data_IF_679937939972
#
_entry.id   IF_679937939972
#
_cell.length_a   1.000
_cell.length_b   1.000
_cell.length_c   1.000
_cell.angle_alpha   90.00
_cell.angle_beta   90.00
_cell.angle_gamma   90.00
#
_symmetry.space_group_name_H-M   'P 1'
#
loop_
_entity.id
_entity.type
_entity.pdbx_description
1 polymer ?
#
# COMPACT_ATOMS: atom_id res chain seq x y z
N UNK A 1 24.88 1.97 -25.95
CA UNK A 1 25.02 2.48 -25.18
C UNK A 1 25.38 2.90 -23.95
N UNK A 2 26.44 3.51 -23.18
CA UNK A 2 26.32 3.44 -21.71
C UNK A 2 25.76 3.63 -20.92
N UNK A 3 25.09 3.63 -19.60
CA UNK A 3 23.92 3.90 -18.62
C UNK A 3 24.90 5.19 -18.31
N UNK A 4 23.93 6.26 -18.52
CA UNK A 4 24.83 7.28 -17.87
C UNK A 4 24.93 7.14 -16.51
N UNK A 5 26.39 7.61 -15.76
CA UNK A 5 26.87 7.17 -14.23
C UNK A 5 26.30 8.10 -13.67
N UNK A 6 25.54 7.58 -12.24
CA UNK A 6 24.97 8.45 -11.16
C UNK A 6 26.03 8.57 -10.54
N UNK A 7 25.38 9.50 -9.57
CA UNK A 7 25.77 10.23 -8.17
C UNK A 7 26.85 9.09 -7.24
N UNK A 8 26.37 8.15 -7.38
CA UNK A 8 26.64 6.69 -6.19
C UNK A 8 27.85 6.15 -7.05
N UNK A 9 27.28 5.94 -8.66
CA UNK A 9 28.34 5.55 -9.05
C UNK A 9 29.94 5.96 -9.28
N UNK A 10 29.88 7.57 -9.39
CA UNK A 10 31.26 8.56 -9.45
C UNK A 10 31.53 8.57 -8.17
N UNK A 11 30.75 8.08 -6.93
CA UNK A 11 31.53 8.15 -5.67
C UNK A 11 32.18 6.88 -5.29
N UNK A 12 31.75 5.85 -5.89
CA UNK A 12 32.42 4.14 -5.63
C UNK A 12 33.59 4.41 -6.85
N UNK A 13 33.48 5.00 -7.73
CA UNK A 13 34.84 5.00 -9.07
C UNK A 13 35.96 5.76 -8.44
N UNK A 14 35.62 6.75 -7.93
CA UNK A 14 36.67 7.77 -6.93
C UNK A 14 37.12 7.43 -5.53
N UNK A 15 36.45 6.51 -5.11
CA UNK A 15 36.74 5.93 -3.96
C UNK A 15 37.97 5.10 -3.86
N UNK A 16 37.51 3.92 -5.41
CA UNK A 16 39.10 3.31 -5.20
C UNK A 16 39.82 4.07 -5.80
N UNK A 17 39.81 4.82 -6.47
CA UNK A 17 40.85 6.37 -6.99
C UNK A 17 42.01 6.09 -5.83
N UNK A 18 43.24 5.83 -6.21
CA UNK A 18 44.49 5.75 -4.88
C UNK A 18 44.70 7.18 -4.87
N UNK A 19 44.77 7.92 -5.79
CA UNK A 19 45.15 9.85 -5.07
C UNK A 19 43.32 10.55 -5.38
N UNK A 20 43.14 9.65 -5.02
CA UNK A 20 41.37 10.63 -5.33
C UNK A 20 40.98 11.17 -3.67
N UNK A 21 40.34 12.43 -4.14
CA UNK A 21 40.30 13.60 -3.42
C UNK A 21 38.31 13.71 -3.05
N UNK A 22 38.15 14.03 -1.84
CA UNK A 22 37.01 14.99 -2.22
C UNK A 22 36.74 16.27 -2.76
N UNK A 23 37.95 16.63 -3.71
CA UNK A 23 37.62 17.61 -4.30
C UNK A 23 38.01 17.35 -5.58
N UNK A 24 38.53 15.79 -6.36
CA UNK A 24 38.58 15.71 -7.31
C UNK A 24 37.21 15.22 -7.78
N UNK A 25 35.95 14.42 -6.69
CA UNK A 25 35.21 14.08 -6.56
C UNK A 25 34.20 14.74 -7.19
N UNK A 26 34.38 15.84 -6.62
CA UNK A 26 33.25 17.22 -6.24
C UNK A 26 33.56 17.57 -7.76
N UNK A 27 34.91 17.55 -8.85
CA UNK A 27 35.15 18.16 -10.16
C UNK A 27 34.83 17.22 -10.91
N UNK A 28 34.55 16.06 -10.80
CA UNK A 28 34.29 15.17 -11.32
C UNK A 28 32.25 14.50 -11.20
N UNK A 29 32.02 15.29 -10.00
CA UNK A 29 30.04 15.25 -10.30
C UNK A 29 30.27 16.06 -11.36
N UNK A 30 30.75 17.44 -11.13
CA UNK A 30 30.28 19.00 -12.14
C UNK A 30 30.42 18.25 -13.54
N UNK A 31 31.94 17.68 -13.59
CA UNK A 31 31.76 17.16 -15.25
C UNK A 31 30.95 16.50 -15.93
N UNK A 32 30.55 15.58 -14.73
CA UNK A 32 29.59 13.92 -15.69
C UNK A 32 28.14 14.84 -15.53
N UNK A 33 27.77 15.19 -14.47
CA UNK A 33 26.32 15.57 -13.93
C UNK A 33 25.99 17.26 -14.56
N UNK A 34 26.98 17.72 -15.05
CA UNK A 34 26.55 19.15 -15.52
C UNK A 34 24.94 19.40 -16.67
N UNK A 35 24.46 18.64 -17.51
CA UNK A 35 23.40 18.53 -18.33
C UNK A 35 22.03 17.84 -17.47
N UNK A 36 22.27 17.40 -16.09
CA UNK A 36 20.87 16.79 -15.21
C UNK A 36 20.47 18.18 -14.44
N UNK A 37 19.09 18.77 -15.20
CA UNK A 37 18.39 19.50 -14.47
C UNK A 37 18.12 19.75 -13.10
N UNK A 38 18.46 18.44 -12.39
CA UNK A 38 18.22 18.51 -10.53
C UNK A 38 19.91 18.56 -10.51
N UNK A 39 20.46 18.70 -11.13
CA UNK A 39 21.90 18.46 -10.21
C UNK A 39 22.54 20.11 -10.45
N UNK A 40 23.21 20.99 -9.53
CA UNK A 40 23.92 22.11 -9.85
C UNK A 40 24.89 21.96 -9.19
N UNK A 41 26.64 22.08 -9.22
CA UNK A 41 27.48 22.24 -9.44
C UNK A 41 27.62 24.05 -8.49
N UNK A 42 28.87 23.69 -7.54
CA UNK A 42 28.77 25.07 -6.69
C UNK A 42 30.82 25.07 -7.12
N UNK A 43 31.01 26.17 -5.98
CA UNK A 43 32.48 26.35 -6.19
C UNK A 43 32.94 24.81 -4.89
N UNK A 44 34.08 25.10 -4.95
CA UNK A 44 35.25 24.12 -4.60
C UNK A 44 34.26 22.81 -4.41
N UNK A 45 34.57 21.95 -2.62
CA UNK A 45 33.93 20.89 -2.60
C UNK A 45 32.32 20.60 -2.68
N UNK A 46 31.06 21.97 -3.08
CA UNK A 46 30.13 21.78 -2.89
C UNK A 46 29.22 21.84 -4.19
N UNK A 47 27.61 20.99 -4.02
CA UNK A 47 27.30 20.99 -4.80
C UNK A 47 25.62 20.66 -4.48
N UNK A 48 24.97 20.99 -4.99
CA UNK A 48 23.16 20.92 -5.08
C UNK A 48 22.80 19.77 -5.71
N UNK A 49 21.69 19.12 -5.18
CA UNK A 49 20.53 18.54 -5.31
C UNK A 49 19.05 18.57 -5.66
N UNK A 50 18.11 19.18 -6.86
CA UNK A 50 16.97 19.62 -6.02
C UNK A 50 16.39 17.99 -6.21
N UNK A 51 15.98 17.93 -4.81
CA UNK A 51 15.23 16.88 -4.26
C UNK A 51 13.22 16.93 -4.66
N UNK A 52 12.60 16.17 -4.40
CA UNK A 52 11.57 16.40 -4.40
C UNK A 52 10.96 17.16 -2.91
N UNK A 53 11.27 17.08 -2.22
CA UNK A 53 10.97 18.15 -0.99
C UNK A 53 12.10 19.15 -1.26
N UNK A 54 12.93 19.67 -2.24
CA UNK A 54 13.59 20.89 -2.19
C UNK A 54 14.76 21.19 -2.93
N UNK A 55 15.57 21.81 -2.72
CA UNK A 55 17.46 22.26 -3.19
C UNK A 55 17.50 21.90 -1.64
N UNK A 56 19.12 20.74 -1.87
CA UNK A 56 19.85 20.57 -0.92
C UNK A 56 21.33 20.62 -1.35
N UNK A 57 21.85 21.21 -0.36
CA UNK A 57 24.00 21.97 -0.67
C UNK A 57 24.01 20.62 0.13
N UNK A 58 24.95 19.91 -0.74
CA UNK A 58 25.96 18.60 -0.16
C UNK A 58 27.68 18.93 -0.49
N UNK A 59 28.50 19.25 0.77
CA UNK A 59 29.82 19.32 0.84
C UNK A 59 30.28 18.30 1.20
N UNK A 60 31.53 17.54 -0.33
CA UNK A 60 31.97 16.14 -0.57
C UNK A 60 33.27 16.08 0.92
N UNK A 61 33.41 16.67 1.56
CA UNK A 61 33.98 16.72 2.97
C UNK A 61 33.93 15.62 3.75
N UNK A 62 35.10 14.12 3.68
CA UNK A 62 35.07 13.34 4.31
C UNK A 62 34.16 12.03 3.28
N UNK A 63 33.68 12.47 1.94
CA UNK A 63 32.67 11.56 1.39
C UNK A 63 33.79 10.33 1.10
N UNK A 64 34.72 10.52 0.53
CA UNK A 64 35.20 8.93 0.10
C UNK A 64 35.75 8.04 1.42
N UNK A 65 36.29 8.82 2.52
CA UNK A 65 36.92 8.67 3.53
C UNK A 65 35.72 7.34 4.51
N UNK A 66 34.10 8.18 4.12
CA UNK A 66 32.72 7.52 4.63
C UNK A 66 32.43 6.28 3.61
N UNK A 67 32.85 6.23 2.94
CA UNK A 67 32.56 5.96 1.64
C UNK A 67 32.83 4.45 1.83
N UNK A 68 34.61 4.10 2.11
CA UNK A 68 35.29 3.67 2.35
C UNK A 68 34.89 2.33 3.11
N UNK A 69 34.81 2.94 4.11
CA UNK A 69 34.45 2.57 5.17
C UNK A 69 35.42 1.69 6.43
N UNK A 70 36.27 2.21 6.12
CA UNK A 70 38.01 1.09 6.55
C UNK A 70 38.23 0.73 7.69
N UNK A 71 38.24 0.27 9.01
CA UNK A 71 38.46 -0.74 9.45
C UNK A 71 39.87 -0.94 9.56
N UNK A 72 41.36 -0.34 10.57
CA UNK A 72 42.50 -0.72 10.33
C UNK A 72 42.19 -2.13 11.07
N UNK A 73 43.21 -3.06 10.30
CA UNK A 73 43.14 -4.87 10.83
C UNK A 73 43.97 -4.59 12.49
N UNK A 74 44.66 -3.88 12.51
CA UNK A 74 45.45 -4.13 13.56
C UNK A 74 44.76 -4.00 14.82
N UNK A 75 43.45 -2.73 14.70
CA UNK A 75 42.15 -2.31 15.53
C UNK A 75 41.46 -3.72 15.97
N UNK A 76 41.16 -4.40 14.36
CA UNK A 76 40.22 -5.61 14.83
C UNK A 76 41.08 -6.38 15.59
N UNK A 77 42.26 -6.81 14.99
CA UNK A 77 43.32 -7.88 16.06
C UNK A 77 43.41 -7.61 17.68
N UNK A 78 43.30 -6.10 17.86
CA UNK A 78 43.05 -5.51 19.12
C UNK A 78 41.65 -6.55 19.77
N UNK A 79 40.48 -6.37 19.35
CA UNK A 79 39.11 -6.52 19.80
C UNK A 79 39.44 -7.81 19.84
N UNK A 80 40.36 -8.75 19.01
CA UNK A 80 40.08 -10.01 19.18
C UNK A 80 41.01 -10.56 20.29
N UNK A 81 42.19 -9.90 20.72
CA UNK A 81 42.78 -9.96 21.43
C UNK A 81 42.73 -9.61 23.15
N UNK A 82 41.67 -8.61 23.44
CA UNK A 82 40.58 -8.77 24.34
C UNK A 82 39.87 -9.69 24.99
N UNK A 83 40.38 -9.97 26.82
CA UNK A 83 39.76 -11.16 27.52
C UNK A 83 38.40 -11.32 27.22
N UNK A 84 37.97 -9.76 27.32
CA UNK A 84 36.38 -10.05 27.31
C UNK A 84 35.24 -10.31 25.85
N UNK A 85 34.57 -11.28 26.43
CA UNK A 85 33.65 -11.86 25.12
C UNK A 85 33.15 -10.93 23.98
N UNK A 86 32.57 -9.70 24.35
CA UNK A 86 31.63 -9.31 23.37
C UNK A 86 33.21 -8.25 22.59
N UNK A 87 34.09 -7.51 22.58
CA UNK A 87 35.07 -7.44 21.75
C UNK A 87 35.35 -8.63 20.82
N UNK A 88 35.60 -9.98 20.92
CA UNK A 88 35.67 -10.63 20.28
C UNK A 88 34.82 -11.23 19.62
N UNK A 89 33.42 -11.39 19.83
CA UNK A 89 32.38 -11.51 19.02
C UNK A 89 32.57 -10.26 17.92
N UNK A 90 32.53 -8.79 17.84
CA UNK A 90 32.73 -8.08 16.82
C UNK A 90 33.68 -8.52 16.00
N UNK A 91 34.77 -8.84 16.83
CA UNK A 91 36.35 -8.79 15.62
C UNK A 91 35.75 -10.45 14.82
N UNK A 92 35.68 -11.51 15.50
CA UNK A 92 35.28 -12.47 14.41
C UNK A 92 34.13 -12.20 13.34
N UNK A 93 32.81 -11.56 13.79
CA UNK A 93 32.35 -10.83 12.62
C UNK A 93 32.61 -10.60 11.37
N UNK A 94 33.62 -9.47 11.72
CA UNK A 94 34.46 -8.56 10.91
C UNK A 94 35.18 -9.31 10.10
N UNK A 95 35.84 -10.53 10.44
CA UNK A 95 36.85 -11.46 9.93
C UNK A 95 35.82 -12.25 9.00
N UNK A 96 34.86 -12.81 9.57
CA UNK A 96 33.91 -13.73 8.94
C UNK A 96 33.20 -12.92 8.04
N UNK A 97 32.77 -11.68 7.73
CA UNK A 97 31.97 -10.97 6.41
C UNK A 97 32.96 -11.05 5.66
N UNK A 98 34.55 -10.94 5.33
CA UNK A 98 35.45 -10.67 4.86
C UNK A 98 35.09 -11.69 3.93
N UNK A 99 34.95 -13.09 4.35
CA UNK A 99 35.16 -14.91 4.30
C UNK A 99 33.83 -15.36 3.19
N UNK A 100 32.60 -14.64 3.76
CA UNK A 100 31.71 -15.10 2.74
C UNK A 100 31.15 -14.56 1.50
N UNK A 101 31.11 -15.66 0.63
CA UNK A 101 30.80 -15.18 -0.85
C UNK A 101 29.41 -15.01 -1.06
N UNK A 102 28.95 -14.02 -1.06
CA UNK A 102 27.52 -13.23 -2.02
C UNK A 102 27.18 -13.99 -2.76
N UNK A 103 26.72 -15.61 -2.67
CA UNK A 103 26.20 -15.86 -4.34
C UNK A 103 24.74 -15.58 -4.69
N UNK A 104 24.73 -15.11 -5.71
CA UNK A 104 23.39 -14.19 -6.04
C UNK A 104 23.51 -14.46 -7.13
N UNK A 105 22.70 -14.29 -8.14
CA UNK A 105 22.74 -14.42 -10.00
C UNK A 105 22.43 -12.78 -10.38
N UNK A 106 23.71 -12.09 -10.10
CA UNK A 106 23.88 -10.91 -11.03
C UNK A 106 25.18 -10.03 -10.44
N UNK A 107 25.29 -9.73 -11.73
CA UNK A 107 26.97 -9.25 -11.55
C UNK A 107 28.40 -10.19 -10.97
N UNK A 108 29.36 -10.47 -11.97
CA UNK A 108 30.17 -11.16 -12.33
C UNK A 108 31.30 -10.23 -11.73
N UNK A 109 31.44 -9.72 -10.48
CA UNK A 109 32.92 -9.65 -10.14
C UNK A 109 33.70 -10.20 -9.08
N UNK A 110 35.02 -10.25 -9.20
CA UNK A 110 35.56 -11.97 -8.12
C UNK A 110 35.68 -11.42 -6.94
N UNK A 111 35.48 -12.88 -5.89
CA UNK A 111 35.81 -12.67 -4.48
C UNK A 111 36.74 -12.28 -3.75
N UNK A 112 36.54 -11.73 -2.86
CA UNK A 112 37.28 -11.37 -1.82
C UNK A 112 37.06 -10.05 -1.07
N UNK A 113 35.68 -9.64 -1.64
CA UNK A 113 35.83 -7.76 -1.19
C UNK A 113 34.21 -7.65 -0.87
N UNK A 114 34.04 -8.20 0.53
CA UNK A 114 32.66 -8.08 1.57
C UNK A 114 32.89 -6.82 2.06
N UNK A 115 34.90 -6.26 2.34
CA UNK A 115 34.98 -5.35 3.17
C UNK A 115 36.00 -4.29 1.80
N UNK A 116 34.96 -4.79 0.60
CA UNK A 116 35.81 -3.48 -0.44
C UNK A 116 34.32 -3.08 -1.41
N UNK A 117 33.38 -3.69 -0.77
CA UNK A 117 31.94 -2.81 -1.24
C UNK A 117 31.88 -1.69 -0.05
N UNK A 118 31.56 -0.45 -0.63
CA UNK A 118 31.31 0.44 -0.61
C UNK A 118 30.27 0.64 0.37
N UNK A 119 30.08 2.01 1.41
CA UNK A 119 28.77 2.16 1.97
C UNK A 119 27.83 2.24 0.61
N UNK A 120 27.88 3.13 -0.07
CA UNK A 120 27.09 3.54 -1.12
C UNK A 120 26.42 1.97 -1.97
N UNK A 121 27.53 1.36 -2.03
CA UNK A 121 26.70 -0.03 -2.89
C UNK A 121 26.14 -1.02 -2.02
N UNK A 122 26.76 -1.41 -0.78
CA UNK A 122 25.48 -1.86 0.46
C UNK A 122 24.01 -1.63 0.98
N UNK A 123 24.37 -0.44 0.74
CA UNK A 123 23.11 0.70 0.89
C UNK A 123 21.86 0.25 -0.26
N UNK A 124 22.76 0.77 -1.46
CA UNK A 124 21.52 0.41 -2.57
C UNK A 124 21.30 -1.13 -2.82
N UNK A 125 21.90 -2.38 -2.92
CA UNK A 125 21.88 -3.37 -2.32
C UNK A 125 20.75 -4.24 -1.79
N UNK A 126 20.70 -3.02 0.06
CA UNK A 126 20.19 -3.45 1.00
C UNK A 126 18.28 -2.88 0.35
N UNK A 127 18.01 -1.50 -0.50
CA UNK A 127 17.16 -0.56 -0.61
C UNK A 127 16.48 -1.05 -1.59
N UNK A 128 17.46 -1.93 -2.52
CA UNK A 128 16.90 -2.46 -3.78
C UNK A 128 15.94 -3.33 -3.25
N UNK A 129 16.34 -4.69 -2.26
CA UNK A 129 15.66 -5.66 -2.01
C UNK A 129 14.38 -5.37 -0.61
N UNK A 130 14.57 -4.24 -0.19
CA UNK A 130 13.57 -3.52 0.67
C UNK A 130 12.18 -3.43 -0.45
N UNK A 131 12.25 -2.54 -1.50
CA UNK A 131 11.76 -2.01 -2.38
C UNK A 131 11.16 -3.51 -3.48
N UNK A 132 11.60 -4.36 -3.44
CA UNK A 132 11.05 -5.70 -4.14
C UNK A 132 10.37 -6.35 -3.23
N UNK A 133 10.38 -6.11 -2.06
CA UNK A 133 9.84 -6.51 -0.90
C UNK A 133 8.30 -5.72 -0.95
N UNK A 134 8.50 -4.50 -0.75
CA UNK A 134 7.32 -3.50 -1.07
C UNK A 134 6.32 -3.49 -2.36
N UNK A 135 6.95 -3.88 -3.09
CA UNK A 135 6.14 -4.24 -4.47
C UNK A 135 5.40 -5.21 -4.39
N UNK A 136 5.69 -6.48 -3.55
CA UNK A 136 5.43 -7.56 -3.62
C UNK A 136 4.16 -7.50 -2.71
N UNK A 137 3.57 -7.08 -1.77
CA UNK A 137 2.55 -6.23 -0.91
C UNK A 137 1.56 -5.25 -1.53
N UNK A 138 0.44 -5.16 -0.17
CA UNK A 138 -0.37 -4.18 -0.84
C UNK A 138 0.20 -3.22 0.30
N UNK A 139 0.53 -1.99 -0.25
CA UNK A 139 0.76 -1.09 0.57
C UNK A 139 0.09 0.29 1.39
N UNK A 140 0.26 0.73 2.63
CA UNK A 140 -0.90 1.46 3.25
C UNK A 140 0.19 2.30 3.19
N UNK A 141 -0.58 3.95 3.14
CA UNK A 141 0.52 5.14 3.69
C UNK A 141 -0.05 5.80 4.37
N UNK A 142 0.88 6.50 5.26
CA UNK A 142 0.82 7.47 6.90
C UNK A 142 1.58 8.52 6.71
N UNK A 143 1.09 9.32 6.56
CA UNK A 143 1.85 10.47 6.27
C UNK A 143 2.01 11.63 7.15
N UNK A 144 3.28 11.93 7.68
CA UNK A 144 3.36 12.39 9.11
C UNK A 144 3.83 13.96 8.38
N UNK A 145 3.84 15.02 9.34
CA UNK A 145 4.01 16.67 9.08
C UNK A 145 4.15 17.07 10.40
N UNK A 146 5.46 17.65 10.04
CA UNK A 146 5.77 18.55 10.90
C UNK A 146 5.29 20.07 11.61
N UNK A 147 4.47 20.22 12.26
CA UNK A 147 3.63 21.78 12.43
C UNK A 147 4.49 22.82 12.48
N UNK A 148 5.51 22.85 13.29
CA UNK A 148 6.49 24.21 13.45
C UNK A 148 7.93 23.24 13.43
N UNK A 149 8.87 24.07 13.34
CA UNK A 149 10.47 24.01 13.29
C UNK A 149 11.21 23.80 14.93
N UNK A 150 10.60 24.91 15.68
CA UNK A 150 10.90 25.06 17.13
C UNK A 150 10.37 23.40 17.95
N UNK A 151 9.79 22.71 18.02
CA UNK A 151 9.52 21.98 18.55
C UNK A 151 8.76 22.40 19.67
N UNK A 152 7.67 23.07 19.30
CA UNK A 152 6.72 23.71 20.21
C UNK A 152 5.43 22.93 20.07
N UNK A 153 4.86 22.69 20.99
CA UNK A 153 3.33 21.94 21.20
C UNK A 153 2.58 22.93 20.95
N UNK A 154 1.61 22.68 20.53
CA UNK A 154 0.26 23.89 19.82
C UNK A 154 0.99 24.62 18.88
N UNK A 155 1.84 25.11 18.41
CA UNK A 155 2.35 25.87 17.48
C UNK A 155 2.12 25.43 15.87
N UNK A 156 1.88 26.18 14.85
CA UNK A 156 1.46 26.16 13.52
C UNK A 156 2.04 26.84 12.50
N UNK A 157 3.24 26.56 11.75
CA UNK A 157 3.76 26.97 10.82
C UNK A 157 2.96 26.72 9.58
N UNK A 158 2.16 27.65 8.88
CA UNK A 158 1.58 27.46 8.04
C UNK A 158 2.40 26.89 6.69
N UNK A 159 3.49 28.18 6.52
CA UNK A 159 4.56 28.04 5.07
C UNK A 159 4.86 26.37 5.10
N UNK A 160 5.53 26.37 6.33
CA UNK A 160 6.44 24.73 6.49
C UNK A 160 5.37 23.87 6.44
N UNK A 161 4.27 24.05 6.89
CA UNK A 161 3.17 22.43 6.88
C UNK A 161 2.62 22.75 5.08
N UNK A 162 2.48 23.69 4.44
CA UNK A 162 1.82 23.84 3.45
C UNK A 162 2.93 23.46 2.12
N UNK A 163 4.30 23.80 2.47
CA UNK A 163 5.11 23.41 1.60
C UNK A 163 5.10 21.64 1.71
N UNK A 164 5.01 21.00 2.89
CA UNK A 164 5.25 19.23 3.21
C UNK A 164 4.23 18.75 2.27
N UNK A 165 3.08 19.55 2.35
CA UNK A 165 1.76 18.64 1.67
C UNK A 165 1.74 18.88 0.00
N UNK A 166 2.64 19.91 -0.41
CA UNK A 166 3.14 19.76 -2.25
C UNK A 166 3.84 18.63 -1.94
N UNK A 167 5.00 19.10 -1.47
CA UNK A 167 5.74 17.59 -1.80
C UNK A 167 5.97 16.70 -1.10
N UNK A 168 4.92 15.99 -0.17
CA UNK A 168 4.56 14.79 -0.12
C UNK A 168 3.72 14.19 -0.93
N UNK A 169 2.89 15.24 -2.31
CA UNK A 169 1.88 15.03 -2.83
C UNK A 169 0.77 14.89 -2.07
N UNK A 170 0.19 15.30 -1.55
CA UNK A 170 -1.29 14.88 -0.21
C UNK A 170 -2.08 15.45 -1.10
N UNK A 171 -2.00 16.83 -1.47
CA UNK A 171 -2.80 16.99 -2.85
C UNK A 171 -3.15 17.27 -4.08
N UNK A 172 -2.00 15.66 -4.18
CA UNK A 172 -2.42 15.40 -5.62
C UNK A 172 -3.36 14.01 -5.48
N UNK A 173 -3.30 13.34 -4.33
CA UNK A 173 -3.85 12.36 -3.51
C UNK A 173 -5.01 12.84 -3.45
N UNK A 174 -5.06 13.71 -3.00
CA UNK A 174 -6.48 14.39 -2.99
C UNK A 174 -7.10 14.12 -4.40
N UNK A 175 -6.89 15.37 -5.04
CA UNK A 175 -7.36 15.47 -6.30
C UNK A 175 -7.54 14.21 -7.28
N UNK A 176 -6.74 13.28 -7.15
CA UNK A 176 -6.78 12.06 -7.65
C UNK A 176 -7.93 10.89 -6.99
N UNK A 177 -7.90 11.20 -5.80
CA UNK A 177 -8.91 10.37 -4.84
C UNK A 177 -10.38 10.90 -5.51
N UNK A 178 -10.79 12.40 -5.81
CA UNK A 178 -11.97 12.74 -5.67
C UNK A 178 -12.22 12.81 -7.25
N UNK A 179 -11.41 12.78 -8.08
CA UNK A 179 -11.79 12.62 -9.72
C UNK A 179 -11.73 11.36 -9.96
N UNK A 180 -11.08 10.27 -9.01
CA UNK A 180 -10.63 8.84 -9.58
C UNK A 180 -11.48 7.77 -9.01
N UNK A 181 -11.79 6.47 -8.99
CA UNK A 181 -12.26 5.61 -7.70
C UNK A 181 -11.63 4.40 -8.10
N UNK A 182 -10.89 4.49 -6.85
CA UNK A 182 -10.72 3.81 -5.61
C UNK A 182 -10.53 2.68 -5.56
N UNK A 183 -11.71 2.23 -5.36
CA UNK A 183 -12.19 1.16 -4.80
C UNK A 183 -12.69 0.56 -5.95
N UNK A 184 -12.00 -0.48 -5.78
CA UNK A 184 -12.23 -1.73 -7.04
C UNK A 184 -12.44 -2.85 -7.21
N UNK A 185 -13.41 -3.86 -7.67
CA UNK A 185 -13.92 -5.41 -7.55
C UNK A 185 -14.21 -5.78 -8.81
N UNK A 186 -13.66 -6.80 -8.60
CA UNK A 186 -13.63 -7.97 -10.22
C UNK A 186 -15.54 -8.00 -10.01
N UNK A 187 -15.97 -8.33 -11.29
CA UNK A 187 -17.18 -8.66 -11.28
C UNK A 187 -17.86 -9.90 -10.13
N UNK A 188 -17.04 -10.98 -10.89
CA UNK A 188 -16.83 -12.47 -9.75
C UNK A 188 -16.94 -12.33 -8.38
N UNK A 189 -16.05 -11.07 -7.81
CA UNK A 189 -16.45 -10.88 -5.78
C UNK A 189 -17.73 -10.13 -6.30
N UNK A 190 -18.10 -9.51 -6.72
CA UNK A 190 -19.10 -8.67 -6.59
C UNK A 190 -20.70 -9.57 -6.45
N UNK A 191 -20.41 -10.18 -7.70
CA UNK A 191 -21.54 -10.97 -7.97
C UNK A 191 -21.31 -11.61 -6.53
N UNK A 192 -20.45 -12.81 -6.05
CA UNK A 192 -20.79 -14.01 -5.57
C UNK A 192 -20.95 -12.48 -3.96
N UNK A 193 -20.37 -11.61 -3.47
CA UNK A 193 -20.28 -11.34 -2.57
C UNK A 193 -22.28 -10.50 -2.11
N UNK A 194 -22.66 -10.21 -3.12
CA UNK A 194 -23.69 -9.09 -3.14
C UNK A 194 -24.93 -9.53 -4.01
N UNK A 195 -24.91 -11.02 -4.35
CA UNK A 195 -25.76 -11.42 -5.68
C UNK A 195 -27.09 -12.05 -4.87
N UNK A 196 -26.99 -12.08 -3.53
CA UNK A 196 -27.90 -12.52 -2.82
C UNK A 196 -29.02 -11.73 -2.43
N UNK A 197 -28.49 -10.08 -2.64
CA UNK A 197 -29.57 -9.40 -2.86
C UNK A 197 -30.52 -8.70 -3.61
N UNK A 198 -30.62 -9.87 -5.09
CA UNK A 198 -31.11 -9.73 -6.29
C UNK A 198 -32.55 -10.68 -5.52
N UNK A 199 -33.86 -10.17 -5.87
CA UNK A 199 -34.94 -11.05 -5.37
C UNK A 199 -34.90 -11.80 -6.72
N UNK A 200 -34.57 -11.82 -8.11
CA UNK A 200 -35.17 -12.70 -8.90
C UNK A 200 -33.53 -13.88 -9.17
N UNK A 201 -34.27 -15.29 -9.64
CA UNK A 201 -32.50 -16.24 -9.67
C UNK A 201 -31.73 -16.06 -10.48
N UNK A 202 -30.64 -16.17 -9.64
CA UNK A 202 -29.27 -15.11 -9.99
C UNK A 202 -29.05 -16.83 -10.62
N UNK A 203 -29.13 -17.83 -10.82
CA UNK A 203 -28.60 -19.12 -10.63
C UNK A 203 -28.17 -18.98 -12.55
N UNK A 204 -28.31 -18.69 -13.27
CA UNK A 204 -27.53 -18.45 -14.60
C UNK A 204 -27.41 -17.43 -14.82
N UNK A 205 -27.23 -16.44 -14.87
CA UNK A 205 -26.62 -14.89 -15.32
C UNK A 205 -25.02 -14.88 -14.93
N UNK A 206 -24.18 -14.51 -16.03
CA UNK A 206 -22.98 -14.05 -16.07
C UNK A 206 -22.87 -12.56 -14.70
N UNK A 207 -21.22 -12.99 -14.11
CA UNK A 207 -21.04 -11.80 -12.99
C UNK A 207 -21.44 -9.97 -13.16
N UNK A 208 -21.22 -10.36 -14.94
CA UNK A 208 -21.33 -8.59 -14.85
C UNK A 208 -22.76 -8.25 -15.27
N UNK A 209 -23.71 -9.15 -15.50
CA UNK A 209 -24.90 -8.71 -15.88
C UNK A 209 -25.41 -9.03 -14.50
N UNK A 210 -24.96 -9.83 -13.19
CA UNK A 210 -25.48 -9.89 -12.15
C UNK A 210 -24.61 -8.36 -11.40
N UNK A 211 -23.51 -7.96 -11.71
CA UNK A 211 -23.35 -6.46 -11.04
C UNK A 211 -23.98 -5.29 -11.36
N UNK A 212 -24.40 -5.15 -12.88
CA UNK A 212 -24.67 -4.42 -13.20
C UNK A 212 -26.60 -4.23 -12.81
N UNK A 213 -26.60 -5.58 -12.62
CA UNK A 213 -28.50 -5.76 -11.90
C UNK A 213 -28.76 -5.25 -10.64
N UNK A 214 -27.92 -5.62 -9.72
CA UNK A 214 -27.15 -4.93 -8.68
C UNK A 214 -27.18 -3.53 -8.31
N UNK A 215 -26.02 -2.83 -9.08
CA UNK A 215 -26.10 -1.45 -9.39
C UNK A 215 -27.81 -0.60 -9.47
N UNK A 216 -28.45 -0.76 -10.53
CA UNK A 216 -29.59 -0.69 -10.72
C UNK A 216 -30.87 -0.75 -9.53
N UNK A 217 -30.97 -2.07 -9.58
CA UNK A 217 -31.80 -2.65 -8.07
C UNK A 217 -31.80 -1.76 -6.80
N UNK A 218 -30.40 -1.20 -6.55
CA UNK A 218 -30.27 -0.14 -5.62
C UNK A 218 -30.07 1.34 -5.88
N UNK A 219 -30.27 1.77 -7.16
CA UNK A 219 -30.54 2.65 -7.65
C UNK A 219 -29.03 3.72 -7.37
N UNK A 220 -28.24 3.23 -7.61
CA UNK A 220 -26.67 3.32 -7.80
C UNK A 220 -26.94 4.76 -8.85
N UNK A 221 -26.37 5.78 -8.56
CA UNK A 221 -25.96 6.82 -9.35
C UNK A 221 -25.06 6.77 -10.44
N UNK A 222 -25.21 6.78 -11.65
CA UNK A 222 -24.50 6.40 -12.30
C UNK A 222 -22.92 6.99 -12.17
N UNK A 223 -22.66 8.20 -11.73
CA UNK A 223 -21.55 9.06 -11.27
C UNK A 223 -20.63 8.26 -10.26
N UNK A 224 -21.66 7.72 -9.70
CA UNK A 224 -20.66 7.01 -8.28
C UNK A 224 -19.37 5.62 -9.00
N UNK A 225 -19.43 5.13 -10.02
CA UNK A 225 -19.17 3.76 -10.33
C UNK A 225 -18.76 3.79 -11.65
N UNK A 226 -18.07 3.13 -12.33
CA UNK A 226 -17.56 2.87 -13.48
C UNK A 226 -17.54 1.69 -13.79
N UNK A 227 -18.37 0.86 -14.46
CA UNK A 227 -18.14 -0.56 -14.96
C UNK A 227 -17.06 -1.04 -16.20
N UNK A 228 -16.43 -1.45 -16.08
CA UNK A 228 -15.31 -2.05 -16.51
C UNK A 228 -15.67 -3.77 -17.00
N UNK A 229 -14.82 -3.94 -18.28
CA UNK A 229 -15.06 -5.29 -18.58
C UNK A 229 -14.65 -6.20 -17.54
N UNK A 230 -13.89 -6.35 -16.67
CA UNK A 230 -13.40 -6.92 -15.59
C UNK A 230 -13.68 -6.55 -14.53
N UNK A 231 -14.08 -5.33 -14.02
CA UNK A 231 -13.99 -4.71 -12.72
C UNK A 231 -15.12 -3.72 -12.68
N UNK A 232 -15.99 -3.38 -11.49
CA UNK A 232 -16.40 -2.55 -11.15
C UNK A 232 -15.85 -0.99 -10.57
N UNK A 233 -15.56 0.05 -10.47
CA UNK A 233 -15.21 1.05 -9.98
C UNK A 233 -15.59 1.54 -9.46
N UNK A 234 -15.30 2.10 -8.09
CA UNK A 234 -15.97 3.30 -7.28
C UNK A 234 -15.71 4.19 -6.63
N UNK A 235 -16.21 5.63 -7.16
CA UNK A 235 -15.79 6.73 -5.48
C UNK A 235 -15.73 6.51 -4.37
N UNK A 236 -14.66 7.39 -3.68
CA UNK A 236 -14.18 7.67 -2.71
C UNK A 236 -15.43 8.59 -1.67
N UNK A 237 -16.16 8.10 -1.02
CA UNK A 237 -16.32 9.17 -0.04
C UNK A 237 -18.24 9.76 -0.16
N UNK A 238 -19.02 8.98 -1.08
CA UNK A 238 -20.25 8.86 -1.15
C UNK A 238 -20.95 7.54 -1.69
N UNK A 239 -21.62 7.10 -0.11
CA UNK A 239 -22.67 6.23 0.18
C UNK A 239 -22.71 4.59 -1.05
N UNK A 240 -22.31 5.05 -2.01
CA UNK A 240 -22.86 3.63 -2.81
C UNK A 240 -22.69 2.49 -2.52
N UNK A 241 -21.44 2.02 -1.95
CA UNK A 241 -20.56 0.79 -1.99
C UNK A 241 -20.72 0.48 -0.22
N UNK A 242 -21.19 1.84 0.59
CA UNK A 242 -21.25 1.96 1.97
C UNK A 242 -22.40 1.14 2.41
N UNK A 243 -23.59 1.72 1.72
CA UNK A 243 -24.86 1.91 1.49
C UNK A 243 -25.49 -0.03 1.36
N UNK A 244 -24.62 -0.38 0.08
CA UNK A 244 -24.62 -1.80 -0.40
C UNK A 244 -24.06 -2.46 0.90
N UNK A 245 -23.16 -2.25 1.79
CA UNK A 245 -22.56 -2.97 2.70
C UNK A 245 -23.87 -2.86 4.25
N UNK A 246 -23.74 -1.89 4.02
CA UNK A 246 -25.11 -1.44 5.76
C UNK A 246 -26.50 -2.65 5.05
N UNK A 247 -27.41 -1.99 4.00
CA UNK A 247 -28.07 -3.04 3.58
C UNK A 247 -27.62 -4.91 3.35
N UNK A 248 -26.69 -4.87 3.16
CA UNK A 248 -25.99 -6.11 3.18
C UNK A 248 -26.31 -7.00 4.58
N UNK A 249 -25.81 -5.71 5.32
CA UNK A 249 -25.81 -6.25 7.05
C UNK A 249 -27.31 -6.08 7.74
N UNK A 250 -27.97 -5.74 7.22
CA UNK A 250 -28.99 -5.11 7.95
C UNK A 250 -30.08 -6.44 7.47
N UNK A 251 -29.85 -6.63 6.03
CA UNK A 251 -30.90 -8.09 5.76
C UNK A 251 -30.40 -9.05 6.45
N UNK A 252 -29.26 -9.31 6.10
CA UNK A 252 -28.82 -10.67 7.27
C UNK A 252 -28.90 -10.67 8.53
N UNK A 253 -29.03 -10.04 9.24
CA UNK A 253 -29.55 -9.76 10.47
C UNK A 253 -30.84 -10.05 10.65
N UNK A 254 -31.66 -9.47 9.28
CA UNK A 254 -33.10 -9.38 9.56
C UNK A 254 -33.56 -11.04 9.28
N UNK A 255 -33.02 -11.37 8.34
CA UNK A 255 -33.10 -13.10 7.57
C UNK A 255 -32.50 -13.62 9.23
N UNK A 256 -31.28 -13.89 9.78
CA UNK A 256 -30.71 -14.44 10.83
C UNK A 256 -31.71 -14.38 12.17
N UNK A 257 -32.39 -13.11 12.48
CA UNK A 257 -32.98 -12.83 13.53
C UNK A 257 -34.56 -13.89 13.22
N UNK A 258 -35.04 -13.77 12.33
CA UNK A 258 -36.20 -14.19 11.35
C UNK A 258 -35.98 -15.83 11.77
N UNK A 259 -35.02 -16.45 11.20
CA UNK A 259 -34.64 -17.61 11.37
C UNK A 259 -34.41 -18.36 12.44
N UNK A 260 -33.57 -17.60 13.64
CA UNK A 260 -33.39 -17.76 14.79
C UNK A 260 -34.55 -17.34 16.08
N UNK A 261 -35.86 -16.84 15.64
CA UNK A 261 -36.93 -16.44 16.34
C UNK A 261 -38.26 -17.43 15.44
N UNK A 262 -37.98 -17.27 14.15
CA UNK A 262 -38.87 -18.45 13.89
C UNK A 262 -38.41 -19.62 14.42
N UNK A 263 -37.33 -19.95 14.31
CA UNK A 263 -37.03 -21.35 14.57
C UNK A 263 -37.37 -21.55 16.68
N UNK A 264 -38.10 -21.28 16.80
CA UNK A 264 -38.89 -21.08 18.19
C UNK A 264 -40.07 -21.59 18.23
N UNK A 265 -40.88 -21.29 17.12
CA UNK A 265 -42.25 -21.75 16.95
C UNK A 265 -42.67 -23.11 16.30
N UNK A 266 -41.50 -24.47 16.40
CA UNK A 266 -42.10 -25.27 15.84
C UNK A 266 -41.46 -26.86 16.87
N UNK A 267 -42.16 -26.50 18.32
CA UNK A 267 -42.20 -27.65 18.99
C UNK A 267 -43.14 -27.51 19.95
N UNK A 268 -44.56 -27.36 20.06
CA UNK A 268 -45.59 -28.40 20.81
C UNK A 268 -46.93 -27.65 20.71
N UNK A 269 -47.34 -29.04 20.20
CA UNK A 269 -48.80 -29.40 19.82
C UNK A 269 -48.81 -31.10 20.08
N UNK A 270 -48.97 -31.20 21.25
CA UNK A 270 -49.44 -32.53 21.76
C UNK A 270 -50.98 -33.36 21.92
N UNK A 271 -50.53 -34.21 21.12
CA UNK A 271 -51.91 -35.57 21.79
C UNK A 271 -53.65 -35.11 21.97
N UNK A 272 -54.62 -35.48 21.09
CA UNK A 272 -55.65 -35.76 21.72
C UNK A 272 -56.77 -35.74 20.32
N UNK A 273 -57.22 -36.42 19.79
CA UNK A 273 -57.62 -38.11 19.87
C UNK A 273 -58.92 -38.30 18.78
N UNK A 274 -58.94 -39.44 18.35
CA UNK A 274 -59.99 -40.59 17.58
C UNK A 274 -60.71 -40.25 16.38
N UNK A 275 -60.51 -40.55 15.54
CA UNK A 275 -61.91 -41.13 14.50
C UNK A 275 -62.03 -41.25 13.11
N UNK A 276 -61.62 -42.23 12.43
CA UNK A 276 -61.43 -43.55 11.37
C UNK A 276 -61.33 -43.05 9.92
N UNK A 277 -60.71 -43.68 9.46
CA UNK A 277 -60.91 -44.39 8.02
C UNK A 277 -60.66 -43.59 6.69
N UNK A 278 -59.76 -44.78 5.84
CA UNK A 278 -59.74 -44.78 4.61
C UNK A 278 -58.66 -44.33 3.66
N UNK A 279 -57.94 -44.76 3.71
CA UNK A 279 -57.34 -45.38 1.80
C UNK A 279 -56.32 -44.23 1.34
N UNK A 280 -55.02 -44.41 1.13
CA UNK A 280 -54.20 -44.21 0.52
C UNK A 280 -54.76 -43.65 -0.97
N UNK A 281 -53.39 -41.99 -1.12
CA UNK A 281 -52.16 -42.20 -1.96
C UNK A 281 -51.72 -41.12 -1.98
N UNK A 282 -50.41 -40.70 -1.31
CA UNK A 282 -49.59 -39.72 -0.88
C UNK A 282 -48.98 -39.00 -2.72
N UNK A 283 -49.73 -38.05 -2.96
CA UNK A 283 -48.70 -37.02 -3.72
C UNK A 283 -47.93 -35.67 -2.82
N UNK A 284 -46.32 -35.07 -2.76
CA UNK A 284 -46.04 -34.03 -2.42
C UNK A 284 -46.51 -33.15 -3.19
N UNK A 285 -47.41 -32.01 -2.98
CA UNK A 285 -47.58 -30.84 -3.44
C UNK A 285 -46.65 -29.39 -3.26
N UNK A 286 -46.51 -28.62 -4.10
CA UNK A 286 -45.64 -27.32 -4.25
C UNK A 286 -46.15 -26.41 -3.46
N UNK A 287 -45.29 -26.35 -2.30
CA UNK A 287 -44.93 -25.35 -1.39
C UNK A 287 -44.21 -24.05 -2.01
N UNK A 288 -46.08 -23.47 -2.63
CA UNK A 288 -46.01 -21.62 -2.65
C UNK A 288 -45.23 -20.94 -1.60
N UNK A 289 -44.06 -20.53 -1.79
CA UNK A 289 -43.64 -19.17 -1.02
C UNK A 289 -44.83 -17.82 -0.65
N UNK A 290 -45.53 -17.56 -0.01
CA UNK A 290 -46.14 -16.51 -0.01
C UNK A 290 -45.74 -15.30 -0.33
N UNK A 291 -45.81 -14.65 -2.21
CA UNK A 291 -46.14 -12.81 -2.21
C UNK A 291 -46.20 -12.09 -1.39
N UNK A 292 -45.71 -12.09 -0.12
CA UNK A 292 -45.73 -10.45 0.93
C UNK A 292 -44.68 -9.99 1.39
N UNK A 293 -43.74 -9.68 0.42
CA UNK A 293 -42.50 -8.54 1.12
C UNK A 293 -42.63 -7.42 0.33
N UNK A 294 -43.71 -6.84 -0.63
CA UNK A 294 -43.14 -5.95 -1.34
C UNK A 294 -43.41 -4.43 -0.69
N UNK A 295 -44.13 -4.47 0.73
CA UNK A 295 -44.66 -3.48 0.79
C UNK A 295 -44.23 -2.81 2.83
N UNK A 296 -42.92 -3.35 3.01
CA UNK A 296 -42.42 -2.71 4.04
C UNK A 296 -41.40 -2.27 3.99
N UNK A 297 -40.95 -1.17 3.27
CA UNK A 297 -40.25 0.12 3.63
C UNK A 297 -40.90 1.23 2.90
N UNK A 298 -42.24 2.21 3.56
CA UNK A 298 -42.23 3.28 3.62
C UNK A 298 -41.71 4.14 4.32
N UNK A 299 -40.64 4.68 3.57
CA UNK A 299 -39.99 6.00 4.07
C UNK A 299 -40.62 6.98 3.05
N UNK A 300 -41.24 8.12 3.24
CA UNK A 300 -41.83 9.34 3.25
C UNK A 300 -40.84 10.01 2.16
N UNK A 301 -40.83 10.77 1.18
CA UNK A 301 -39.76 11.84 0.74
C UNK A 301 -40.33 12.57 1.52
N UNK A 302 -39.23 13.23 2.51
CA UNK A 302 -39.38 14.82 2.83
C UNK A 302 -39.10 15.52 1.78
N UNK A 303 -40.39 16.74 1.29
CA UNK A 303 -39.45 17.73 0.77
C UNK A 303 -38.88 18.54 1.37
N UNK A 304 -37.84 19.25 1.07
CA UNK A 304 -37.01 19.99 0.89
C UNK A 304 -36.95 21.41 0.53
N UNK A 305 -38.08 22.01 1.36
CA UNK A 305 -38.81 23.54 1.32
C UNK A 305 -37.39 24.62 0.95
N UNK A 306 -37.34 25.18 -0.29
CA UNK A 306 -36.57 26.25 -0.17
C UNK A 306 -37.19 27.17 0.84
N UNK A 307 -35.92 27.74 1.22
CA UNK A 307 -36.39 29.47 1.82
C UNK A 307 -35.05 30.03 0.81
N UNK A 308 -35.55 30.98 0.45
CA UNK A 308 -34.93 32.50 0.64
C UNK A 308 -33.73 33.21 1.24
#
# INVERSE_FOLDING_TARGET
MQKPLGLLSLLDEESTFPNGTDLTFANKLKQHLHWNSCFRGDRGKAFKVCHYAGEVIYDTTGFLEKNRDLLHLDSIQLLSSCSCHLPQIFASTMLTQSAKPVVGPLYKAGGADSQKLSVATKFKGQLFQLMQRLENTSPHFIRCIKANNSQSPGSYEQGLVLQQLRCCGVLEVVRISRSGFPTRMSHQKFAKRYGFLLLESVASQDPLSVSVAILHQFNILPEMYQVGYTKLFFRTGQDGLHSLKHMYVHMFIHIFAYMLLGGVAVSTGGMTGVGNGGTGDESPGTASIPVSYGRILGISAGGCRQRE
#
